data_IF_046013575284
#
_entry.id   IF_046013575284
#
_cell.length_a   1.000
_cell.length_b   1.000
_cell.length_c   1.000
_cell.angle_alpha   90.00
_cell.angle_beta   90.00
_cell.angle_gamma   90.00
#
_symmetry.space_group_name_H-M   'P 1'
#
loop_
_entity.id
_entity.type
_entity.pdbx_description
1 polymer ?
#
# COMPACT_ATOMS: atom_id res chain seq x y z
N UNK A 1 -2.21 20.48 0.01
CA UNK A 1 -1.21 19.97 0.65
C UNK A 1 -2.08 18.80 1.71
N UNK A 2 -1.82 17.39 1.21
CA UNK A 2 -2.47 16.13 1.83
C UNK A 2 -1.29 15.43 3.41
N UNK A 3 -2.13 14.89 4.28
CA UNK A 3 -1.11 14.19 5.24
C UNK A 3 -2.18 13.10 5.44
N UNK A 4 -1.31 12.17 4.74
CA UNK A 4 -1.57 10.64 5.04
C UNK A 4 -1.53 9.80 6.45
N UNK A 5 -1.58 9.46 7.29
CA UNK A 5 -1.44 8.33 8.40
C UNK A 5 -1.60 6.97 8.19
N UNK A 6 -0.79 6.20 8.76
CA UNK A 6 -0.87 4.96 8.13
C UNK A 6 -0.16 3.83 9.70
N UNK A 7 -0.69 2.57 10.20
CA UNK A 7 -0.10 1.96 10.40
C UNK A 7 1.06 1.35 9.81
N UNK A 8 0.84 0.70 8.22
CA UNK A 8 1.63 0.17 7.52
C UNK A 8 3.00 1.06 7.07
N UNK A 9 3.84 0.37 8.46
CA UNK A 9 5.29 0.78 7.72
C UNK A 9 6.14 0.64 6.36
N UNK A 10 5.43 -0.77 5.97
CA UNK A 10 5.72 -1.00 4.45
C UNK A 10 5.61 0.31 3.46
N UNK A 11 4.31 0.79 3.86
CA UNK A 11 3.83 2.00 2.90
C UNK A 11 4.62 3.43 2.91
N UNK A 12 4.39 3.40 4.46
CA UNK A 12 5.16 4.50 4.85
C UNK A 12 6.27 4.64 4.81
N UNK A 13 7.54 3.83 4.85
CA UNK A 13 8.84 3.73 4.62
C UNK A 13 9.37 3.99 3.43
N UNK A 14 8.45 3.09 2.42
CA UNK A 14 8.77 3.10 0.93
C UNK A 14 8.72 4.30 0.37
N UNK A 15 7.84 5.24 0.98
CA UNK A 15 7.50 6.43 0.10
C UNK A 15 8.50 7.42 1.13
N UNK A 16 8.67 7.63 2.42
CA UNK A 16 9.40 8.70 2.98
C UNK A 16 10.65 7.92 3.34
N UNK A 17 11.35 7.01 3.37
CA UNK A 17 12.44 6.66 3.05
C UNK A 17 13.06 6.67 1.18
N UNK A 18 12.15 6.69 0.49
CA UNK A 18 12.43 6.81 -1.41
C UNK A 18 12.94 5.46 -1.62
N UNK A 19 12.34 4.27 -1.28
CA UNK A 19 12.53 3.08 -1.74
C UNK A 19 11.69 2.80 -2.83
N UNK A 20 10.63 3.19 -2.47
CA UNK A 20 9.36 3.42 -3.90
C UNK A 20 10.66 3.86 -5.52
N UNK A 21 11.23 4.94 -5.23
CA UNK A 21 11.52 5.89 -5.96
C UNK A 21 13.14 5.05 -6.67
N UNK A 22 13.82 4.09 -6.27
CA UNK A 22 14.72 3.29 -5.85
C UNK A 22 14.02 2.14 -7.04
N UNK A 23 13.12 1.67 -6.82
CA UNK A 23 12.70 0.15 -6.98
C UNK A 23 11.66 1.08 -8.56
N UNK A 24 11.38 1.95 -8.66
CA UNK A 24 10.90 2.45 -10.39
C UNK A 24 12.35 2.33 -11.37
N UNK A 25 13.68 3.08 -10.71
CA UNK A 25 14.68 2.80 -11.53
C UNK A 25 15.37 1.32 -11.90
N UNK A 26 14.86 0.38 -11.16
CA UNK A 26 14.89 -1.02 -11.38
C UNK A 26 13.62 -2.07 -11.70
N UNK A 27 13.02 -0.97 -12.57
CA UNK A 27 11.63 -1.82 -12.97
C UNK A 27 10.77 -2.54 -12.22
N UNK A 28 11.30 -2.39 -10.68
CA UNK A 28 10.59 -3.31 -10.07
C UNK A 28 11.34 -4.64 -9.90
N UNK A 29 11.97 -5.22 -10.14
CA UNK A 29 12.61 -6.25 -10.67
C UNK A 29 13.12 -6.79 -9.13
N UNK A 30 12.22 -8.20 -8.68
CA UNK A 30 12.39 -8.49 -7.94
C UNK A 30 11.29 -7.54 -6.19
N UNK A 31 10.75 -7.21 -6.68
CA UNK A 31 9.74 -6.75 -5.72
C UNK A 31 8.22 -7.51 -5.39
N UNK A 32 7.68 -7.51 -4.45
CA UNK A 32 6.26 -7.87 -4.38
C UNK A 32 5.32 -6.54 -5.03
N UNK A 33 4.13 -6.53 -5.51
CA UNK A 33 3.02 -5.89 -5.32
C UNK A 33 3.64 -4.66 -6.76
N UNK A 34 4.31 -4.34 -7.85
CA UNK A 34 4.66 -3.77 -8.92
C UNK A 34 3.84 -3.21 -9.23
N UNK A 35 2.26 -3.58 -9.35
CA UNK A 35 1.34 -3.30 -10.22
C UNK A 35 0.36 -2.04 -9.22
N UNK A 36 0.17 -2.30 -7.66
CA UNK A 36 -0.11 -0.96 -6.55
C UNK A 36 1.13 -0.11 -7.00
N UNK A 37 2.18 -0.52 -6.90
CA UNK A 37 3.43 0.87 -6.76
C UNK A 37 3.02 2.01 -8.33
N UNK A 38 3.08 1.34 -9.43
CA UNK A 38 2.44 1.85 -10.50
C UNK A 38 1.77 2.43 -10.75
N UNK A 39 0.75 2.00 -10.09
CA UNK A 39 -0.87 2.64 -9.77
C UNK A 39 -0.52 3.97 -8.99
N UNK A 40 -0.22 4.12 -7.72
CA UNK A 40 0.45 5.32 -7.03
C UNK A 40 0.88 6.17 -7.30
N UNK A 41 1.96 5.83 -8.20
CA UNK A 41 3.05 6.68 -8.65
C UNK A 41 2.75 7.67 -9.92
N UNK A 42 1.41 7.29 -10.51
CA UNK A 42 0.66 7.74 -11.83
C UNK A 42 0.04 9.25 -11.12
N UNK A 43 -0.17 8.91 -9.76
CA UNK A 43 -1.24 9.83 -8.58
C UNK A 43 -0.26 10.71 -8.01
N UNK A 44 0.62 10.15 -7.41
CA UNK A 44 1.48 10.37 -5.97
C UNK A 44 2.21 12.03 -6.31
N UNK A 45 2.79 12.21 -7.93
CA UNK A 45 3.58 13.61 -8.19
C UNK A 45 2.04 14.71 -8.19
N UNK A 46 0.74 14.62 -8.24
CA UNK A 46 0.18 15.63 -8.68
C UNK A 46 -0.56 15.78 -7.41
N UNK A 47 0.20 15.58 -6.60
CA UNK A 47 -0.10 16.48 -4.49
C UNK A 47 1.24 16.55 -4.36
N UNK A 48 1.01 17.11 -3.10
CA UNK A 48 1.86 17.53 -2.01
C UNK A 48 1.75 16.36 -0.98
N UNK A 49 2.34 15.62 -0.84
CA UNK A 49 1.42 13.98 0.15
C UNK A 49 2.65 14.29 1.38
N UNK A 50 2.31 14.23 2.48
CA UNK A 50 3.34 13.86 3.71
C UNK A 50 2.57 12.52 4.17
N UNK A 51 3.35 11.51 4.43
CA UNK A 51 3.14 10.19 4.99
C UNK A 51 3.30 10.37 6.47
N UNK A 52 3.15 9.93 7.36
CA UNK A 52 3.42 9.45 9.07
C UNK A 52 2.71 8.32 9.48
N UNK A 53 3.77 7.81 9.85
CA UNK A 53 3.46 6.59 10.17
C UNK A 53 3.12 6.22 11.74
N UNK A 54 1.81 5.79 12.14
CA UNK A 54 1.34 5.58 13.35
C UNK A 54 1.07 4.17 13.83
N UNK A 55 1.29 3.92 15.57
CA UNK A 55 1.13 2.65 15.69
C UNK A 55 -0.43 2.35 15.82
N UNK A 56 -0.21 0.86 15.23
CA UNK A 56 -1.38 0.30 14.92
C UNK A 56 -1.97 0.11 16.39
N UNK A 57 -3.33 -0.23 16.81
CA UNK A 57 -3.90 -0.45 17.71
C UNK A 57 -3.60 0.48 19.33
N UNK A 58 -3.36 1.34 18.60
CA UNK A 58 -2.70 2.89 19.94
C UNK A 58 -4.05 3.87 20.23
N UNK A 59 -5.14 3.20 19.99
CA UNK A 59 -6.28 4.00 21.15
C UNK A 59 -6.68 5.78 19.98
N UNK A 60 -5.71 5.48 18.34
CA UNK A 60 -6.14 6.50 17.63
C UNK A 60 -7.49 6.56 16.85
N UNK A 61 -8.15 7.11 16.90
CA UNK A 61 -9.89 6.75 16.99
C UNK A 61 -10.27 6.52 15.55
N UNK A 62 -9.28 7.21 14.57
CA UNK A 62 -9.25 7.46 12.98
C UNK A 62 -8.65 5.80 12.38
N UNK A 63 -7.24 6.06 12.94
CA UNK A 63 -6.80 4.49 12.62
C UNK A 63 -7.45 3.50 13.06
N UNK A 64 -8.01 3.04 13.82
CA UNK A 64 -8.62 2.23 14.53
C UNK A 64 -10.55 1.91 13.81
N UNK A 65 -10.62 3.19 13.26
CA UNK A 65 -11.65 3.34 12.67
C UNK A 65 -11.62 2.87 11.23
N UNK A 66 -10.55 2.74 10.87
CA UNK A 66 -10.12 2.23 9.45
C UNK A 66 -9.59 0.74 9.64
N UNK A 67 -9.38 0.47 10.62
CA UNK A 67 -8.47 -1.00 11.07
C UNK A 67 -10.22 -2.17 11.34
N UNK A 68 -10.97 -1.10 11.84
CA UNK A 68 -12.75 -1.93 11.74
C UNK A 68 -13.13 -2.09 10.28
N UNK A 69 -13.20 -1.44 10.01
CA UNK A 69 -13.26 -0.99 8.25
C UNK A 69 -12.75 -2.33 7.43
N UNK A 70 -11.65 -2.28 7.31
CA UNK A 70 -10.72 -3.22 6.56
C UNK A 70 -11.26 -4.87 7.02
N UNK A 71 -11.12 -5.14 8.49
CA UNK A 71 -11.77 -6.15 8.81
C UNK A 71 -12.73 -6.34 8.73
N UNK A 72 -13.90 -5.59 8.62
CA UNK A 72 -15.42 -6.09 8.44
C UNK A 72 -15.44 -6.36 6.71
N UNK A 73 -14.61 -5.51 5.97
CA UNK A 73 -14.56 -6.10 4.28
C UNK A 73 -14.13 -7.23 4.10
N UNK A 74 -12.88 -7.52 4.90
CA UNK A 74 -12.48 -8.78 4.66
C UNK A 74 -13.27 -10.19 5.03
N UNK A 75 -14.18 -9.98 5.87
CA UNK A 75 -15.28 -10.83 6.16
C UNK A 75 -16.38 -11.02 5.13
N UNK A 76 -16.53 -10.13 3.96
CA UNK A 76 -17.89 -10.18 2.78
C UNK A 76 -17.14 -11.45 2.33
N UNK A 77 -18.69 -11.93 1.83
CA UNK A 77 -18.31 -13.62 1.35
C UNK A 77 -18.29 -12.96 -0.40
N UNK A 78 -18.75 -12.19 -1.43
CA UNK A 78 -18.26 -12.08 -2.76
C UNK A 78 -17.62 -10.75 -2.72
N UNK A 79 -15.82 -10.61 -2.75
CA UNK A 79 -15.24 -9.69 -2.69
C UNK A 79 -14.60 -10.19 -4.48
N UNK A 80 -14.39 -8.82 -4.81
CA UNK A 80 -13.25 -8.72 -6.19
C UNK A 80 -12.48 -9.49 -6.27
N UNK A 81 -11.76 -9.67 -7.35
CA UNK A 81 -10.30 -10.74 -7.23
C UNK A 81 -9.78 -9.71 -7.34
N UNK A 82 -8.54 -9.87 -6.32
CA UNK A 82 -7.35 -9.14 -6.63
C UNK A 82 -6.48 -9.80 -8.20
N UNK A 83 -6.36 -9.12 -9.18
CA UNK A 83 -5.89 -9.54 -10.65
C UNK A 83 -5.26 -9.21 -10.44
N UNK A 84 -3.95 -8.45 -9.68
CA UNK A 84 -2.78 -8.50 -9.27
C UNK A 84 -1.98 -9.51 -8.97
N UNK A 85 -2.54 -9.51 -7.66
CA UNK A 85 -2.17 -10.92 -7.36
C UNK A 85 -2.15 -12.16 -7.62
N UNK A 86 -3.22 -12.52 -8.26
CA UNK A 86 -3.76 -13.69 -9.29
C UNK A 86 -2.46 -13.88 -10.81
N UNK A 87 -2.32 -12.64 -11.09
CA UNK A 87 -1.46 -12.76 -12.03
C UNK A 87 -0.16 -12.94 -11.77
N UNK A 88 0.84 -12.54 -10.89
CA UNK A 88 1.93 -12.74 -9.86
C UNK A 88 2.00 -14.18 -9.69
N UNK A 89 0.72 -14.49 -8.58
CA UNK A 89 0.86 -15.84 -8.60
C UNK A 89 0.76 -17.17 -9.77
N UNK A 90 0.34 -16.81 -10.62
CA UNK A 90 0.38 -17.39 -11.98
C UNK A 90 1.60 -17.45 -12.72
N UNK A 91 2.53 -16.52 -12.23
CA UNK A 91 3.33 -16.33 -13.42
C UNK A 91 4.90 -16.68 -12.48
N UNK A 92 4.20 -17.80 -11.44
CA UNK A 92 5.42 -18.00 -9.89
C UNK A 92 6.64 -16.89 -9.34
N UNK A 93 5.51 -15.85 -9.49
CA UNK A 93 6.65 -14.38 -8.68
C UNK A 93 6.20 -14.35 -7.55
N UNK A 94 5.01 -15.20 -7.45
CA UNK A 94 5.02 -15.14 -5.75
C UNK A 94 5.92 -16.34 -5.02
N UNK A 95 6.86 -15.78 -4.18
CA UNK A 95 8.34 -16.12 -3.34
C UNK A 95 9.24 -16.67 -4.02
#
# INVERSE_FOLDING_TARGET
NVTVYSDSKYVVDSVEKGWVFNWVKKSFKGKKNPDLWKRFLKIYPKHNIKFIWVKGHANIPENERCDQLAVEASLLTNLPDDTGYISEKNQGQLF
#
